data_IF_055580057697
#
_entry.id   IF_055580057697
#
_cell.length_a   1.000
_cell.length_b   1.000
_cell.length_c   1.000
_cell.angle_alpha   90.00
_cell.angle_beta   90.00
_cell.angle_gamma   90.00
#
_symmetry.space_group_name_H-M   'P 1'
#
loop_
_entity.id
_entity.type
_entity.pdbx_description
1 polymer ?
#
# COMPACT_ATOMS: atom_id res chain seq x y z
N UNK A 1 -11.20 -24.32 -7.86
CA UNK A 1 -9.96 -23.60 -7.36
C UNK A 1 -9.71 -21.99 -8.01
N UNK A 2 -10.60 -21.31 -7.78
CA UNK A 2 -10.56 -20.15 -8.76
C UNK A 2 -8.94 -19.32 -8.68
N UNK A 3 -8.38 -19.86 -10.32
CA UNK A 3 -7.59 -18.91 -10.25
C UNK A 3 -7.45 -17.61 -9.65
N UNK A 4 -6.87 -17.36 -8.44
CA UNK A 4 -6.35 -15.91 -8.09
C UNK A 4 -5.34 -15.68 -9.08
N UNK A 5 -5.35 -14.95 -10.50
CA UNK A 5 -4.64 -14.10 -10.62
C UNK A 5 -4.08 -13.10 -9.85
N UNK A 6 -2.87 -13.29 -9.36
CA UNK A 6 -1.49 -12.70 -8.69
C UNK A 6 -1.54 -11.08 -9.08
N UNK A 7 -1.23 -10.26 -8.31
CA UNK A 7 -0.85 -8.91 -9.04
C UNK A 7 0.14 -8.99 -10.05
N UNK A 8 0.27 -8.16 -11.16
CA UNK A 8 1.13 -7.94 -11.86
C UNK A 8 2.19 -7.50 -11.51
N UNK A 9 3.75 -8.21 -12.28
CA UNK A 9 4.97 -8.37 -10.62
C UNK A 9 5.74 -6.58 -11.17
N UNK A 10 5.12 -6.27 -11.83
CA UNK A 10 5.50 -4.51 -12.22
C UNK A 10 4.85 -4.01 -11.61
N UNK A 11 3.68 -4.15 -11.42
CA UNK A 11 2.85 -3.54 -10.63
C UNK A 11 3.24 -3.06 -9.32
N UNK A 12 3.65 -4.62 -8.51
CA UNK A 12 3.47 -5.00 -7.54
C UNK A 12 5.17 -4.41 -7.41
N UNK A 13 6.35 -4.48 -7.85
CA UNK A 13 7.65 -3.85 -7.89
C UNK A 13 7.23 -2.23 -7.75
N UNK A 14 6.49 -1.44 -8.87
CA UNK A 14 6.47 -0.68 -8.85
C UNK A 14 6.04 0.14 -6.94
N UNK A 15 4.55 -0.46 -6.62
CA UNK A 15 3.74 -0.43 -5.41
C UNK A 15 5.48 -0.32 -4.73
N UNK A 16 5.92 -1.35 -4.19
CA UNK A 16 6.77 -1.62 -3.19
C UNK A 16 8.08 0.09 -3.42
N UNK A 17 8.45 0.09 -4.56
CA UNK A 17 9.36 0.65 -4.42
C UNK A 17 8.97 2.38 -4.25
N UNK A 18 8.14 2.93 -4.32
CA UNK A 18 7.38 4.43 -4.44
C UNK A 18 6.99 4.27 -2.83
N UNK A 19 6.45 3.10 -1.52
CA UNK A 19 6.14 2.70 -0.77
C UNK A 19 7.54 2.54 0.20
N UNK A 20 9.07 2.37 -0.44
CA UNK A 20 9.45 2.72 0.79
C UNK A 20 10.45 4.05 -0.06
N UNK A 21 10.30 4.78 -0.60
CA UNK A 21 11.01 5.72 -0.83
C UNK A 21 10.36 7.18 -1.54
N UNK A 22 8.97 7.41 -1.49
CA UNK A 22 7.91 7.87 -1.87
C UNK A 22 7.39 8.33 -0.80
N UNK A 23 7.60 9.06 0.26
CA UNK A 23 6.95 9.35 1.58
C UNK A 23 5.24 9.96 1.36
N UNK A 24 4.86 10.95 0.54
CA UNK A 24 3.87 11.26 0.09
C UNK A 24 2.95 10.04 -0.32
N UNK A 25 3.16 9.16 -1.31
CA UNK A 25 2.25 8.08 -1.34
C UNK A 25 2.67 7.25 -0.68
N UNK A 26 3.48 7.07 0.83
CA UNK A 26 3.05 6.32 1.79
C UNK A 26 1.86 6.67 2.59
N UNK A 27 2.09 8.15 2.94
CA UNK A 27 0.74 8.59 3.98
C UNK A 27 -0.21 8.46 2.78
N UNK A 28 -0.36 9.07 1.81
CA UNK A 28 -2.05 8.43 0.70
C UNK A 28 -2.60 7.10 1.02
N UNK A 29 -1.63 6.09 0.43
CA UNK A 29 -1.85 4.59 0.82
C UNK A 29 -2.55 4.47 2.55
N UNK A 30 -2.31 5.33 3.38
CA UNK A 30 -3.12 5.28 4.67
C UNK A 30 -3.79 6.32 4.98
N UNK A 31 -4.65 7.34 4.29
CA UNK A 31 -5.89 8.06 4.23
C UNK A 31 -6.58 7.52 3.33
N UNK A 32 -6.10 7.33 1.85
CA UNK A 32 -7.00 7.18 0.79
C UNK A 32 -6.48 6.37 -0.08
N UNK A 33 -6.29 4.99 -0.21
CA UNK A 33 -5.68 4.13 -0.97
C UNK A 33 -5.94 3.97 -2.29
N UNK A 34 -7.65 3.95 -2.63
CA UNK A 34 -7.53 3.98 -3.97
C UNK A 34 -7.48 5.21 -4.61
N UNK A 35 -7.71 6.64 -3.82
CA UNK A 35 -7.20 7.61 -4.45
C UNK A 35 -5.69 7.69 -5.01
N UNK A 36 -5.50 7.61 -4.02
CA UNK A 36 -3.61 7.66 -4.17
C UNK A 36 -2.73 6.81 -5.11
N UNK A 37 -3.52 5.51 -5.49
CA UNK A 37 -3.38 4.82 -6.65
C UNK A 37 -3.77 5.44 -7.79
N UNK A 38 -4.90 5.60 -7.75
CA UNK A 38 -5.30 6.51 -9.20
C UNK A 38 -4.41 7.59 -9.38
N UNK A 39 -4.11 8.25 -8.39
CA UNK A 39 -3.48 9.60 -8.61
C UNK A 39 -1.74 9.32 -9.06
N UNK A 40 -1.26 7.88 -9.06
CA UNK A 40 -0.08 7.61 -9.22
C UNK A 40 -0.40 6.59 -10.32
N UNK A 41 -1.46 7.00 -10.89
CA UNK A 41 -1.85 6.21 -12.32
C UNK A 41 -1.72 4.35 -12.27
N UNK A 42 -1.99 3.57 -10.81
CA UNK A 42 -2.25 2.50 -10.91
C UNK A 42 -3.31 2.18 -11.69
N UNK A 43 -3.42 1.73 -12.66
CA UNK A 43 -4.34 0.93 -12.97
C UNK A 43 -4.65 -0.43 -12.49
N UNK A 44 -5.33 -0.78 -11.28
CA UNK A 44 -5.57 -2.20 -10.86
C UNK A 44 -6.74 -2.63 -11.14
N UNK A 45 -6.65 -4.06 -11.55
CA UNK A 45 -8.45 -4.53 -11.59
C UNK A 45 -8.75 -4.99 -10.14
N UNK A 46 -10.01 -5.35 -9.83
CA UNK A 46 -10.53 -5.45 -8.22
C UNK A 46 -9.90 -6.12 -8.03
N UNK A 47 -9.67 -7.54 -8.25
CA UNK A 47 -8.71 -8.70 -7.42
C UNK A 47 -7.38 -8.38 -7.09
N UNK A 48 -6.58 -7.50 -8.32
CA UNK A 48 -5.31 -6.85 -7.71
C UNK A 48 -5.32 -6.28 -6.98
N UNK A 49 -6.37 -5.10 -6.35
CA UNK A 49 -6.88 -4.26 -5.56
C UNK A 49 -7.39 -4.67 -4.46
N UNK A 50 -7.49 -5.88 -4.52
CA UNK A 50 -8.05 -6.74 -2.87
C UNK A 50 -6.81 -7.13 -2.30
N UNK A 51 -5.66 -7.83 -3.23
CA UNK A 51 -4.47 -8.17 -2.68
C UNK A 51 -3.69 -7.05 -2.00
N UNK A 52 -3.66 -5.86 -2.76
CA UNK A 52 -3.34 -4.43 -2.16
C UNK A 52 -3.92 -4.29 -0.86
N UNK A 53 -5.05 -4.01 -1.26
CA UNK A 53 -5.84 -3.62 0.34
C UNK A 53 -5.65 -5.22 1.45
N UNK A 54 -5.99 -6.01 1.19
CA UNK A 54 -4.88 -7.46 2.06
C UNK A 54 -3.88 -6.75 2.62
N UNK A 55 -2.90 -6.67 1.68
CA UNK A 55 -1.43 -6.53 2.69
C UNK A 55 -1.60 -4.76 2.99
N UNK A 56 -2.17 -3.95 3.20
CA UNK A 56 -1.74 -2.58 3.48
C UNK A 56 -2.69 -3.34 4.67
N UNK A 57 -3.48 -3.60 4.87
CA UNK A 57 -4.21 -3.94 6.28
C UNK A 57 -3.34 -5.11 7.06
N UNK A 58 -2.89 -6.24 6.09
CA UNK A 58 -2.18 -6.72 7.25
C UNK A 58 -0.80 -6.53 7.72
N UNK A 59 -0.30 -4.99 6.91
CA UNK A 59 0.80 -4.61 7.46
C UNK A 59 0.13 -3.43 8.69
N UNK A 60 -0.80 -2.99 8.44
CA UNK A 60 -1.32 -1.95 9.78
C UNK A 60 -1.53 -3.15 11.03
N UNK A 61 -2.36 -4.58 10.78
CA UNK A 61 -2.40 -5.07 11.77
C UNK A 61 -1.22 -5.63 12.66
N UNK A 62 -0.08 -5.99 11.90
CA UNK A 62 1.33 -6.29 12.53
C UNK A 62 2.21 -5.05 12.70
N UNK A 63 1.75 -3.42 12.70
CA UNK A 63 2.15 -2.79 13.27
C UNK A 63 1.15 -2.07 14.68
N UNK A 64 2.29 -2.79 15.31
CA UNK A 64 1.39 -2.38 16.55
C UNK A 64 1.42 -1.19 16.96
N UNK A 65 0.18 -0.40 17.78
CA UNK A 65 0.00 1.22 17.66
C UNK A 65 1.69 1.74 18.11
N UNK A 66 2.80 0.96 19.18
CA UNK A 66 3.73 1.87 19.40
C UNK A 66 4.76 1.53 18.73
N UNK A 67 4.83 1.26 17.22
CA UNK A 67 5.89 1.54 16.73
C UNK A 67 5.43 2.70 15.71
N UNK A 68 4.02 2.97 15.28
CA UNK A 68 3.48 4.26 14.44
C UNK A 68 3.72 5.44 15.31
N UNK A 69 3.93 5.85 16.98
CA UNK A 69 4.13 6.41 17.68
C UNK A 69 5.77 6.95 17.52
N UNK A 70 6.62 6.26 17.14
CA UNK A 70 7.93 6.87 16.84
C UNK A 70 8.47 6.97 15.51
N UNK A 71 7.29 7.04 14.27
CA UNK A 71 7.48 6.84 13.24
C UNK A 71 7.13 8.46 12.89
N UNK A 72 5.80 8.54 13.73
CA UNK A 72 5.26 10.17 13.43
C UNK A 72 5.91 10.93 14.19
N UNK A 73 6.35 10.87 15.24
CA UNK A 73 7.33 11.49 16.10
C UNK A 73 8.40 12.29 15.83
N UNK A 74 9.23 11.22 14.82
CA UNK A 74 10.34 11.67 14.39
C UNK A 74 10.39 12.76 13.38
N UNK A 75 9.34 13.29 12.82
CA UNK A 75 8.58 14.05 11.80
C UNK A 75 8.33 15.30 12.12
N UNK A 76 8.37 15.62 13.59
CA UNK A 76 8.03 16.86 14.40
C UNK A 76 9.44 17.62 14.71
#
# INVERSE_FOLDING_TARGET
>A
MENMEEIRLEALRALTILAVHDEQFRLGLWDDLDGTLERYGFALNDQEMAQVRNFVYAVRESLDEDLFSGLTEAYR
#
